data_IF_449255360851
#
_entry.id   IF_449255360851
#
_cell.length_a   1.000
_cell.length_b   1.000
_cell.length_c   1.000
_cell.angle_alpha   90.00
_cell.angle_beta   90.00
_cell.angle_gamma   90.00
#
_symmetry.space_group_name_H-M   'P 1'
#
loop_
_entity.id
_entity.type
_entity.pdbx_description
1 polymer ?
#
# COMPACT_ATOMS: atom_id res chain seq x y z
N UNK A 1 8.42 5.35 28.93
CA UNK A 1 8.46 4.45 28.17
C UNK A 1 8.19 5.07 26.91
N UNK A 2 9.10 5.36 26.05
CA UNK A 2 8.82 6.16 24.79
C UNK A 2 8.94 4.64 23.65
N UNK A 3 7.55 4.65 23.13
CA UNK A 3 7.75 3.74 21.97
C UNK A 3 8.34 4.49 20.19
N UNK A 4 9.67 3.86 20.09
CA UNK A 4 10.02 4.64 18.83
C UNK A 4 9.37 4.03 17.55
N UNK A 5 8.69 4.32 16.92
CA UNK A 5 8.20 3.87 15.75
C UNK A 5 9.22 3.93 14.59
N UNK A 6 9.91 2.62 14.47
CA UNK A 6 11.08 2.79 13.49
C UNK A 6 10.17 1.85 12.38
N UNK A 7 9.94 2.99 11.26
CA UNK A 7 9.59 2.56 10.11
C UNK A 7 10.61 2.50 8.93
N UNK A 8 11.46 1.10 9.04
CA UNK A 8 12.05 0.79 7.54
C UNK A 8 12.00 0.51 6.97
N UNK A 9 11.57 1.41 5.64
CA UNK A 9 11.47 1.03 4.21
C UNK A 9 12.49 0.66 3.24
N UNK A 10 12.54 -0.51 3.06
CA UNK A 10 13.93 -0.97 2.56
C UNK A 10 13.32 -1.74 0.91
N UNK A 11 14.67 -1.44 0.06
CA UNK A 11 14.08 -1.29 -1.61
C UNK A 11 14.35 -3.16 -2.28
N UNK A 12 12.99 -3.22 -3.02
CA UNK A 12 13.36 -5.12 -3.53
C UNK A 12 12.18 -4.44 -4.88
N UNK A 13 13.16 -5.28 -5.81
CA UNK A 13 12.91 -5.51 -6.97
C UNK A 13 11.57 -4.65 -8.16
N UNK A 14 11.37 -4.24 -8.98
CA UNK A 14 10.61 -3.41 -9.89
C UNK A 14 9.65 -4.38 -10.36
N UNK A 15 8.57 -4.17 -9.78
CA UNK A 15 7.45 -4.85 -10.89
C UNK A 15 6.99 -4.15 -12.25
N UNK A 16 6.76 -5.18 -13.33
CA UNK A 16 6.15 -4.65 -14.37
C UNK A 16 4.42 -4.50 -14.29
N UNK A 17 3.88 -3.27 -15.02
CA UNK A 17 2.85 -2.59 -14.67
C UNK A 17 2.16 -3.26 -16.17
N UNK A 18 1.06 -3.92 -16.77
CA UNK A 18 0.45 -4.08 -18.00
C UNK A 18 -0.22 -2.97 -18.70
N UNK A 19 -0.07 -2.59 -19.88
CA UNK A 19 -0.11 -1.54 -20.17
C UNK A 19 -1.70 -0.76 -20.01
N UNK A 20 -2.23 -1.96 -20.62
CA UNK A 20 -4.25 -1.83 -20.19
C UNK A 20 -4.23 -1.34 -18.11
N UNK A 21 -3.68 -2.37 -17.90
CA UNK A 21 -4.04 -1.86 -16.36
C UNK A 21 -3.45 -0.36 -15.96
N UNK A 22 -2.52 0.24 -16.47
CA UNK A 22 -1.68 1.55 -16.18
C UNK A 22 -2.96 2.30 -16.84
N UNK A 23 -3.26 2.12 -18.01
CA UNK A 23 -4.21 3.10 -18.26
C UNK A 23 -5.73 2.89 -17.62
N UNK A 24 -6.06 1.74 -16.98
CA UNK A 24 -7.18 1.73 -15.96
C UNK A 24 -7.02 2.86 -14.82
N UNK A 25 -5.68 2.52 -14.16
CA UNK A 25 -5.35 3.72 -13.20
C UNK A 25 -5.30 4.74 -13.80
N UNK A 26 -4.76 4.95 -14.63
CA UNK A 26 -4.90 6.86 -15.05
C UNK A 26 -6.17 7.12 -15.44
N UNK A 27 -7.24 6.50 -15.99
CA UNK A 27 -8.22 6.81 -16.15
C UNK A 27 -8.92 7.17 -14.45
N UNK A 28 -8.58 6.48 -13.54
CA UNK A 28 -9.02 6.47 -12.38
C UNK A 28 -8.50 7.99 -11.72
N UNK A 29 -7.32 7.75 -11.63
CA UNK A 29 -6.81 9.09 -11.39
C UNK A 29 -7.18 10.69 -11.99
N UNK A 30 -6.96 10.59 -13.31
CA UNK A 30 -7.53 11.41 -13.78
C UNK A 30 -9.19 11.90 -13.41
N UNK A 31 -10.49 10.76 -13.05
CA UNK A 31 -11.77 11.18 -12.53
C UNK A 31 -11.46 11.66 -11.42
N UNK A 32 -10.02 11.35 -10.60
CA UNK A 32 -10.18 11.83 -8.91
C UNK A 32 -9.64 13.18 -9.30
N UNK A 33 -9.04 13.50 -9.69
CA UNK A 33 -7.96 14.98 -9.79
C UNK A 33 -9.14 15.83 -10.57
N UNK A 34 -10.01 15.31 -11.44
CA UNK A 34 -11.31 16.20 -12.00
C UNK A 34 -12.34 16.67 -11.02
N UNK A 35 -12.65 15.84 -10.11
CA UNK A 35 -13.83 16.25 -8.91
C UNK A 35 -12.55 16.29 -7.87
N UNK A 36 -11.48 16.66 -7.64
CA UNK A 36 -10.93 17.28 -6.62
C UNK A 36 -9.41 17.52 -7.11
N UNK A 37 -8.98 19.04 -7.61
CA UNK A 37 -7.73 19.60 -7.78
C UNK A 37 -6.55 19.49 -6.70
N UNK A 38 -7.35 19.69 -5.67
CA UNK A 38 -6.09 19.66 -4.49
C UNK A 38 -5.54 18.05 -3.83
N UNK A 39 -6.19 16.92 -4.73
CA UNK A 39 -5.22 15.45 -4.70
C UNK A 39 -4.81 15.60 -6.21
N UNK A 40 -4.44 16.51 -6.95
CA UNK A 40 -3.72 16.58 -8.01
C UNK A 40 -2.07 16.05 -7.64
N UNK A 41 -1.28 16.26 -6.67
CA UNK A 41 0.24 15.89 -6.33
C UNK A 41 0.29 14.59 -6.32
N UNK A 42 -0.75 14.32 -5.19
CA UNK A 42 -0.62 13.00 -4.21
C UNK A 42 -1.12 12.05 -5.36
N UNK A 43 -1.76 11.97 -7.05
CA UNK A 43 -2.37 11.19 -7.86
C UNK A 43 -0.59 11.31 -8.89
N UNK A 44 -0.19 12.03 -9.12
CA UNK A 44 0.91 12.09 -9.60
C UNK A 44 2.19 11.62 -9.07
N UNK A 45 2.01 11.71 -7.66
CA UNK A 45 2.59 10.71 -6.79
C UNK A 45 2.96 9.15 -7.03
N UNK A 46 1.65 9.04 -6.39
CA UNK A 46 0.92 7.69 -7.11
C UNK A 46 0.92 6.85 -8.23
N UNK A 47 0.76 8.07 -8.83
CA UNK A 47 1.39 7.43 -10.83
C UNK A 47 3.14 7.20 -11.61
N UNK A 48 3.68 8.00 -10.21
CA UNK A 48 5.09 7.92 -10.46
C UNK A 48 5.35 6.74 -10.04
N UNK A 49 4.72 6.41 -8.15
CA UNK A 49 5.74 5.41 -7.72
C UNK A 49 5.16 4.31 -8.60
N UNK A 50 3.93 4.22 -9.57
CA UNK A 50 3.40 2.61 -9.62
C UNK A 50 4.23 2.39 -10.95
N UNK A 51 4.55 3.43 -11.67
CA UNK A 51 5.18 3.10 -12.65
C UNK A 51 6.90 3.12 -12.63
N UNK A 52 7.39 3.41 -11.18
CA UNK A 52 8.71 3.09 -11.53
C UNK A 52 8.68 2.11 -10.15
N UNK A 53 7.80 1.10 -9.82
CA UNK A 53 7.67 0.37 -9.00
C UNK A 53 8.77 0.24 -7.81
N UNK A 54 9.07 1.77 -7.25
CA UNK A 54 10.05 1.44 -6.43
C UNK A 54 9.71 1.83 -4.85
N UNK A 55 8.65 2.17 -4.47
CA UNK A 55 7.96 1.98 -3.55
C UNK A 55 6.47 1.69 -3.19
N UNK A 56 6.11 0.23 -2.34
CA UNK A 56 4.87 -0.08 -2.46
C UNK A 56 4.35 0.76 -1.43
N UNK A 57 4.71 0.66 0.12
CA UNK A 57 4.35 2.09 0.61
C UNK A 57 4.06 3.33 0.30
N UNK A 58 5.43 3.91 -0.48
CA UNK A 58 4.72 5.12 -1.13
C UNK A 58 3.47 5.08 -2.28
N UNK A 59 2.43 4.24 -2.68
CA UNK A 59 1.65 4.09 -3.20
C UNK A 59 0.51 3.93 -2.08
N UNK A 60 1.03 3.16 -1.25
CA UNK A 60 -0.58 3.04 -0.30
C UNK A 60 -0.63 4.39 0.85
N UNK A 61 0.73 5.26 0.90
CA UNK A 61 0.68 6.77 1.59
C UNK A 61 -0.29 7.47 0.58
N UNK A 62 0.00 7.45 -0.51
CA UNK A 62 -0.57 8.14 -1.64
C UNK A 62 -2.04 7.95 -1.72
N UNK A 63 -2.30 6.65 -1.50
CA UNK A 63 -3.81 6.23 -1.46
C UNK A 63 -4.81 7.03 -0.39
N UNK A 64 -3.90 7.11 1.09
CA UNK A 64 -4.53 7.19 1.76
C UNK A 64 -4.54 9.10 1.80
N UNK A 65 -3.55 9.49 1.73
CA UNK A 65 -4.07 11.11 1.06
C UNK A 65 -4.57 11.51 -0.30
N UNK A 66 -4.47 10.94 -1.25
CA UNK A 66 -5.76 10.94 -2.03
C UNK A 66 -7.30 10.41 -1.15
N UNK A 67 -7.50 9.64 -0.67
CA UNK A 67 -8.69 9.82 0.45
C UNK A 67 -8.94 10.42 1.12
N UNK A 68 -8.62 11.07 2.02
CA UNK A 68 -7.85 12.25 3.02
C UNK A 68 -9.10 13.88 2.21
N UNK A 69 -8.58 13.67 0.94
CA UNK A 69 -8.77 14.56 0.45
C UNK A 69 -10.50 14.37 -0.36
N UNK A 70 -10.09 13.42 -0.46
CA UNK A 70 -11.69 12.41 -1.89
C UNK A 70 -12.98 13.13 -1.35
N UNK A 71 -13.13 14.11 -0.62
CA UNK A 71 -14.93 14.50 -0.18
C UNK A 71 -15.72 14.56 -1.18
N UNK A 72 -14.85 14.27 -2.72
CA UNK A 72 -16.54 14.15 -3.74
C UNK A 72 -15.97 13.27 -4.82
N UNK A 73 -15.24 12.42 -4.53
CA UNK A 73 -14.80 11.44 -5.34
C UNK A 73 -15.81 10.70 -5.16
N UNK A 74 -15.89 9.98 -6.96
CA UNK A 74 -16.97 8.61 -6.86
C UNK A 74 -16.43 7.56 -6.52
N UNK A 75 -17.34 7.03 -5.32
CA UNK A 75 -16.83 5.82 -5.28
C UNK A 75 -16.25 4.67 -5.89
N UNK A 76 -16.24 4.72 -6.82
CA UNK A 76 -16.01 3.44 -7.98
C UNK A 76 -14.68 3.79 -8.21
N UNK A 77 -13.76 5.44 -8.38
CA UNK A 77 -12.74 5.46 -9.00
C UNK A 77 -11.82 4.47 -7.23
N UNK A 78 -12.28 5.28 -6.34
CA UNK A 78 -11.19 4.88 -5.10
C UNK A 78 -11.71 3.62 -5.01
N UNK A 79 -12.40 3.17 -5.37
CA UNK A 79 -12.43 1.35 -5.39
C UNK A 79 -11.23 0.52 -6.59
N UNK A 80 -11.21 1.20 -7.73
CA UNK A 80 -10.54 0.50 -8.77
C UNK A 80 -9.06 0.78 -8.03
N UNK A 81 -8.66 1.94 -7.34
CA UNK A 81 -7.37 2.17 -7.04
C UNK A 81 -6.89 1.24 -5.65
N UNK A 82 -8.09 0.91 -5.00
CA UNK A 82 -8.22 0.10 -3.86
C UNK A 82 -7.50 -1.32 -3.83
N UNK A 83 -8.20 -1.61 -4.79
CA UNK A 83 -8.78 -3.13 -5.24
C UNK A 83 -6.83 -3.49 -6.06
N UNK A 84 -6.43 -2.48 -6.77
CA UNK A 84 -5.18 -2.96 -7.20
C UNK A 84 -4.23 -2.74 -6.71
N UNK A 85 -4.19 -2.01 -5.35
CA UNK A 85 -2.99 -2.08 -4.35
C UNK A 85 -3.25 -3.06 -3.41
N UNK A 86 -4.70 -4.16 -3.18
CA UNK A 86 -4.65 -5.25 -2.21
C UNK A 86 -4.33 -6.28 -3.14
N UNK A 87 -4.06 -6.43 -4.53
CA UNK A 87 -3.60 -7.16 -5.45
C UNK A 87 -2.46 -7.50 -5.55
N UNK A 88 -1.78 -6.38 -5.46
CA UNK A 88 -0.79 -5.98 -6.14
C UNK A 88 0.42 -5.53 -5.10
N UNK A 89 0.02 -5.84 -3.72
CA UNK A 89 0.89 -5.02 -2.39
C UNK A 89 0.52 -6.23 -1.46
N UNK A 90 1.23 -6.81 -1.05
CA UNK A 90 1.43 -7.99 0.01
C UNK A 90 1.84 -6.92 1.58
N UNK A 91 1.61 -6.98 2.20
CA UNK A 91 1.64 -6.83 4.13
C UNK A 91 3.04 -8.18 4.30
N UNK A 92 4.20 -7.47 4.31
CA UNK A 92 4.87 -8.38 5.20
C UNK A 92 5.53 -8.06 6.85
N UNK A 93 5.49 -9.28 7.91
CA UNK A 93 5.91 -9.24 9.03
C UNK A 93 6.99 -9.41 9.12
N UNK A 94 7.88 -8.92 9.79
CA UNK A 94 8.95 -9.22 10.45
C UNK A 94 9.38 -8.99 11.56
N UNK A 95 9.56 -10.82 12.80
CA UNK A 95 9.93 -10.57 14.03
C UNK A 95 11.49 -9.98 14.00
N UNK A 96 12.00 -9.23 15.57
CA UNK A 96 13.14 -9.16 15.23
C UNK A 96 14.24 -9.95 15.54
N UNK A 97 14.67 -11.23 15.27
CA UNK A 97 15.65 -12.20 14.63
C UNK A 97 15.45 -12.32 12.89
N UNK A 98 14.38 -11.74 12.12
CA UNK A 98 13.95 -12.26 10.45
C UNK A 98 13.84 -13.55 10.39
N UNK A 99 14.06 -14.38 10.94
CA UNK A 99 13.58 -15.62 11.36
C UNK A 99 12.07 -15.97 11.25
N UNK A 100 10.78 -15.07 11.61
CA UNK A 100 9.25 -15.45 11.15
C UNK A 100 9.04 -13.98 10.39
N UNK A 101 8.92 -14.67 8.84
CA UNK A 101 8.64 -13.62 7.71
C UNK A 101 7.03 -14.63 7.22
N UNK A 102 5.74 -13.84 7.54
CA UNK A 102 4.83 -13.53 7.02
C UNK A 102 4.50 -12.67 6.26
N UNK A 103 3.52 -13.04 5.01
CA UNK A 103 3.22 -12.52 4.02
C UNK A 103 1.92 -12.80 3.75
N UNK A 104 1.03 -11.50 4.12
CA UNK A 104 -0.71 -11.87 3.97
C UNK A 104 -1.11 -10.29 2.68
N UNK A 105 -2.16 -10.84 2.22
CA UNK A 105 -3.28 -9.67 1.55
C UNK A 105 -2.92 -8.49 2.13
N UNK A 106 -2.95 -7.11 1.66
CA UNK A 106 -3.11 -5.55 2.09
C UNK A 106 -4.85 -5.50 1.88
N UNK A 107 -5.03 -5.06 3.13
CA UNK A 107 -6.62 -4.37 3.37
C UNK A 107 -6.47 -3.20 3.65
N UNK A 108 -7.50 -2.20 2.72
CA UNK A 108 -6.94 -0.92 2.86
C UNK A 108 -8.53 -0.52 3.03
N UNK A 109 -9.41 -1.11 4.28
CA UNK A 109 -10.83 -1.14 4.78
C UNK A 109 -11.11 -0.15 5.88
N UNK A 110 -9.78 0.69 5.87
CA UNK A 110 -9.38 2.00 7.37
C UNK A 110 -9.49 3.06 6.89
N UNK A 111 -9.72 4.34 7.88
CA UNK A 111 -9.91 5.69 7.15
C UNK A 111 -8.90 6.26 7.32
N UNK A 112 -7.76 5.83 7.76
CA UNK A 112 -6.61 6.51 7.06
C UNK A 112 -5.50 5.43 7.28
N UNK A 113 -3.99 5.97 7.43
CA UNK A 113 -2.98 4.68 6.93
C UNK A 113 -2.50 4.37 8.56
N UNK A 114 -2.91 5.11 9.30
CA UNK A 114 -2.23 4.47 10.75
C UNK A 114 -3.21 3.79 11.56
N UNK A 115 -4.35 3.91 11.27
CA UNK A 115 -5.40 2.80 11.63
C UNK A 115 -5.32 1.64 10.71
N UNK A 116 -4.98 1.66 9.33
CA UNK A 116 -4.56 0.47 8.23
C UNK A 116 -3.09 -0.16 9.10
N UNK A 117 -1.82 0.44 9.60
CA UNK A 117 -0.98 0.08 9.54
C UNK A 117 -1.06 -0.35 11.54
N UNK A 118 -1.62 0.02 12.32
CA UNK A 118 -2.18 -0.37 13.58
C UNK A 118 -2.76 -1.69 13.43
N UNK A 119 -4.01 -1.64 12.26
CA UNK A 119 -4.46 -3.35 12.15
C UNK A 119 -3.98 -4.57 11.90
N UNK A 120 -2.99 -4.43 10.29
CA UNK A 120 -2.33 -4.98 10.20
C UNK A 120 -0.69 -5.45 11.27
N UNK A 121 -0.48 -4.83 12.30
CA UNK A 121 0.35 -4.93 13.17
C UNK A 121 0.13 -6.21 13.80
N UNK A 122 -1.23 -5.45 15.00
CA UNK A 122 -1.87 -6.18 15.48
C UNK A 122 -2.83 -7.80 15.11
N UNK A 123 -2.50 -7.73 13.85
CA UNK A 123 -2.85 -9.20 13.13
C UNK A 123 -1.87 -10.13 13.22
N UNK A 124 -0.99 -9.36 12.39
CA UNK A 124 0.75 -9.63 12.84
C UNK A 124 0.69 -10.34 14.12
N UNK A 125 0.94 -9.65 15.37
CA UNK A 125 0.86 -10.16 16.59
C UNK A 125 -0.19 -11.40 17.04
N UNK A 126 -1.12 -11.45 16.62
CA UNK A 126 -2.18 -12.38 16.83
C UNK A 126 -1.71 -13.97 15.94
N UNK A 127 -1.10 -13.60 15.09
CA UNK A 127 -0.85 -14.80 14.13
C UNK A 127 0.54 -15.33 14.80
N UNK A 128 1.25 -14.63 15.96
CA UNK A 128 2.87 -14.74 16.09
C UNK A 128 2.30 -14.59 18.03
N UNK A 129 1.57 -15.66 18.13
CA UNK A 129 1.58 -16.28 19.61
C UNK A 129 2.81 -16.40 20.24
N UNK A 130 4.25 -16.57 19.55
CA UNK A 130 5.02 -17.27 19.84
C UNK A 130 6.24 -16.14 19.81
N UNK A 131 5.79 -15.06 19.18
CA UNK A 131 6.97 -14.01 18.75
C UNK A 131 6.91 -13.04 20.36
N UNK A 132 7.50 -12.99 21.52
CA UNK A 132 7.65 -12.07 22.57
C UNK A 132 8.52 -11.09 22.07
N UNK A 133 8.19 -9.94 21.18
CA UNK A 133 8.86 -8.86 20.84
C UNK A 133 8.36 -8.00 19.74
N UNK A 134 9.29 -6.74 19.11
CA UNK A 134 8.89 -6.25 18.28
C UNK A 134 8.73 -6.59 17.06
N UNK A 135 7.53 -6.22 16.43
CA UNK A 135 6.94 -6.57 15.09
C UNK A 135 7.81 -5.99 13.96
N UNK A 136 7.96 -5.84 13.12
CA UNK A 136 8.00 -5.03 11.62
C UNK A 136 7.20 -5.27 10.91
N UNK A 137 6.75 -4.12 10.04
CA UNK A 137 5.66 -4.30 8.92
C UNK A 137 6.57 -3.55 7.93
N UNK A 138 6.44 -4.11 6.63
CA UNK A 138 6.83 -3.71 4.93
C UNK A 138 5.52 -4.06 4.04
N UNK A 139 5.69 -3.40 3.35
CA UNK A 139 4.70 -3.25 2.40
C UNK A 139 6.01 -3.54 1.31
N UNK A 140 5.20 -5.22 0.27
CA UNK A 140 6.39 -5.59 -0.81
C UNK A 140 4.95 -5.66 -2.23
N UNK A 141 6.01 -5.64 -3.05
CA UNK A 141 4.94 -5.73 -4.41
C UNK A 141 4.57 -7.63 -4.44
N UNK A 142 3.08 -7.67 -4.88
CA UNK A 142 3.31 -9.41 -4.89
C UNK A 142 3.86 -9.87 -5.82
N UNK A 143 5.31 -10.61 -5.69
CA UNK A 143 5.98 -11.14 -6.98
C UNK A 143 5.36 -12.43 -7.70
N UNK A 144 4.04 -12.88 -7.01
CA UNK A 144 3.72 -14.16 -8.07
C UNK A 144 2.66 -13.60 -8.98
N UNK A 145 2.49 -12.41 -9.16
CA UNK A 145 1.80 -11.38 -10.63
C UNK A 145 3.09 -11.10 -11.22
N UNK A 146 4.03 -10.93 -10.92
CA UNK A 146 5.36 -10.50 -12.08
C UNK A 146 5.99 -12.24 -12.63
N UNK A 147 5.32 -13.34 -12.31
CA UNK A 147 5.61 -14.31 -12.64
C UNK A 147 4.50 -15.24 -13.67
N UNK A 148 3.71 -14.08 -13.81
CA UNK A 148 2.30 -14.69 -14.60
C UNK A 148 2.21 -13.80 -15.73
N UNK A 149 3.30 -12.48 -16.36
CA UNK A 149 3.11 -11.82 -17.12
C UNK A 149 4.86 -11.90 -18.59
#
# INVERSE_FOLDING_TARGET
>A
MQFGLNIGITFVETMKVGTQELQQLETSLAAIVRANRHAADDALDFRDSVMHAQTPGRCVQCYFKILSKAKRVPPQEVTTLRRWLEERILVQAEGRQYQYRQRYRLSLDFPDLESCCRAHMEQARQRTETLGGDVMLRFAFNDALQAAV
#
